data_IF_907005459715
#
_entry.id   IF_907005459715
#
_cell.length_a   1.000
_cell.length_b   1.000
_cell.length_c   1.000
_cell.angle_alpha   90.00
_cell.angle_beta   90.00
_cell.angle_gamma   90.00
#
_symmetry.space_group_name_H-M   'P 1'
#
loop_
_entity.id
_entity.type
_entity.pdbx_description
1 polymer ?
#
# COMPACT_ATOMS: atom_id res chain seq x y z
N UNK A 1 -67.39 9.47 15.99
CA UNK A 1 -66.54 10.21 15.52
C UNK A 1 -65.64 9.64 15.76
N UNK A 2 -64.24 9.31 14.57
CA UNK A 2 -62.91 9.23 14.81
C UNK A 2 -62.35 10.42 14.36
N UNK A 3 -61.37 10.63 15.38
CA UNK A 3 -60.31 11.64 14.79
C UNK A 3 -58.93 10.93 14.44
N UNK A 4 -59.19 10.68 13.49
CA UNK A 4 -57.26 10.58 12.12
C UNK A 4 -56.50 11.15 13.01
N UNK A 5 -55.54 10.86 13.70
CA UNK A 5 -54.01 11.19 13.56
C UNK A 5 -53.30 10.25 12.41
N UNK A 6 -53.38 11.28 11.03
CA UNK A 6 -52.43 10.76 10.02
C UNK A 6 -50.95 11.02 10.16
N UNK A 7 -49.94 9.87 10.70
CA UNK A 7 -48.99 9.74 11.04
C UNK A 7 -48.26 9.93 9.37
N UNK A 8 -47.31 10.91 9.48
CA UNK A 8 -46.38 10.94 7.87
C UNK A 8 -45.32 10.67 8.85
N UNK A 9 -44.75 9.25 8.39
CA UNK A 9 -43.88 9.13 8.60
C UNK A 9 -42.58 9.15 7.55
N UNK A 10 -42.29 10.47 7.59
CA UNK A 10 -40.72 10.93 6.16
C UNK A 10 -39.81 9.83 6.73
N UNK A 11 -39.92 8.79 5.81
CA UNK A 11 -38.74 8.26 5.49
C UNK A 11 -37.35 9.39 4.68
N UNK A 12 -36.51 9.90 5.87
CA UNK A 12 -35.04 10.07 4.80
C UNK A 12 -34.55 9.46 4.63
N UNK A 13 -34.61 9.16 3.27
CA UNK A 13 -33.54 8.38 2.44
C UNK A 13 -32.07 9.12 2.69
N UNK A 14 -31.18 8.35 3.52
CA UNK A 14 -29.99 8.58 3.57
C UNK A 14 -29.53 8.27 2.16
N UNK A 15 -28.94 9.07 1.14
CA UNK A 15 -27.73 9.28 0.34
C UNK A 15 -26.94 7.96 0.24
N UNK A 16 -26.99 6.72 0.28
CA UNK A 16 -26.00 6.02 0.49
C UNK A 16 -24.63 6.69 -0.65
N UNK A 17 -23.48 7.20 -0.02
CA UNK A 17 -22.17 7.40 -0.74
C UNK A 17 -21.76 6.29 -1.27
N UNK A 18 -21.46 6.05 -2.62
CA UNK A 18 -21.01 5.62 -3.33
C UNK A 18 -19.43 5.47 -3.99
N UNK A 19 -18.42 4.38 -3.66
CA UNK A 19 -17.30 4.40 -4.06
C UNK A 19 -16.75 3.73 -5.18
N UNK A 20 -15.85 3.84 -6.10
CA UNK A 20 -15.16 2.97 -6.91
C UNK A 20 -15.16 1.85 -7.27
N UNK A 21 -15.19 1.15 -5.60
CA UNK A 21 -15.50 -0.66 -4.95
C UNK A 21 -15.94 -1.07 -5.09
N UNK A 22 -17.95 0.01 -5.30
CA UNK A 22 -18.67 -0.59 -4.70
C UNK A 22 -19.32 -0.46 -6.11
N UNK A 23 -18.75 0.20 -7.05
CA UNK A 23 -19.33 -0.75 -8.44
C UNK A 23 -19.22 -2.31 -8.78
N UNK A 24 -19.71 -2.45 -10.11
CA UNK A 24 -19.96 -3.19 -10.70
C UNK A 24 -18.09 -4.08 -11.31
N UNK A 25 -17.85 -5.00 -10.74
CA UNK A 25 -16.77 -5.10 -11.05
C UNK A 25 -16.00 -5.32 -12.88
N UNK A 26 -14.76 -4.34 -13.20
CA UNK A 26 -14.79 -4.19 -14.43
C UNK A 26 -13.38 -5.52 -14.51
N UNK A 27 -13.20 -5.78 -15.48
CA UNK A 27 -12.25 -6.80 -15.85
C UNK A 27 -11.20 -5.76 -16.64
N UNK A 28 -9.78 -5.94 -16.63
CA UNK A 28 -8.62 -5.02 -16.95
C UNK A 28 -8.49 -5.02 -18.55
N UNK A 29 -9.54 -4.84 -19.75
CA UNK A 29 -9.61 -5.20 -20.89
C UNK A 29 -10.29 -3.88 -20.60
N UNK A 30 -11.53 -4.08 -20.13
CA UNK A 30 -12.23 -2.80 -20.43
C UNK A 30 -12.39 -1.93 -19.40
N UNK A 31 -11.52 -2.14 -18.64
CA UNK A 31 -10.71 -0.46 -17.54
C UNK A 31 -9.77 -0.14 -18.68
N UNK A 32 -8.77 -0.54 -19.50
CA UNK A 32 -7.64 -0.02 -20.60
C UNK A 32 -8.47 0.83 -21.65
N UNK A 33 -9.61 -0.26 -22.33
CA UNK A 33 -10.46 0.12 -23.24
C UNK A 33 -11.32 2.05 -23.26
N UNK A 34 -11.90 2.08 -22.24
CA UNK A 34 -12.26 3.14 -21.56
C UNK A 34 -10.99 4.41 -21.17
N UNK A 35 -10.20 4.17 -20.69
CA UNK A 35 -8.90 4.85 -20.45
C UNK A 35 -8.39 5.61 -22.06
N UNK A 36 -8.13 4.50 -22.80
CA UNK A 36 -7.74 5.17 -24.29
C UNK A 36 -8.74 5.18 -24.81
N UNK A 37 -10.41 5.16 -24.98
CA UNK A 37 -11.76 6.01 -25.75
C UNK A 37 -11.49 7.30 -24.86
N UNK A 38 -11.03 7.58 -23.36
CA UNK A 38 -11.30 8.71 -23.29
C UNK A 38 -9.88 9.72 -23.69
N UNK A 39 -8.63 9.57 -23.88
CA UNK A 39 -7.92 9.94 -24.53
C UNK A 39 -8.00 10.49 -25.62
N UNK A 40 -8.67 9.42 -26.80
CA UNK A 40 -8.82 9.91 -27.81
C UNK A 40 -9.66 10.87 -28.40
N UNK A 41 -10.91 10.81 -27.23
CA UNK A 41 -11.89 11.86 -27.42
C UNK A 41 -11.22 13.22 -26.43
N UNK A 42 -10.16 13.14 -26.11
CA UNK A 42 -9.76 14.50 -25.52
C UNK A 42 -8.94 14.87 -26.64
N UNK A 43 -7.99 13.91 -27.15
CA UNK A 43 -7.30 14.83 -28.16
C UNK A 43 -7.73 14.77 -29.86
N UNK A 44 -8.85 14.79 -29.65
CA UNK A 44 -10.09 15.18 -31.15
C UNK A 44 -11.22 15.92 -30.55
N UNK A 45 -10.99 16.69 -29.29
CA UNK A 45 -12.00 17.68 -28.92
C UNK A 45 -13.53 17.10 -28.61
N UNK A 46 -13.65 15.65 -28.69
CA UNK A 46 -14.66 15.07 -28.45
C UNK A 46 -15.29 14.34 -27.34
N UNK A 47 -14.68 15.07 -26.21
CA UNK A 47 -14.65 14.22 -24.94
C UNK A 47 -16.11 15.19 -24.53
N UNK A 48 -17.25 14.01 -23.98
CA UNK A 48 -18.29 14.55 -23.51
C UNK A 48 -18.18 14.52 -21.79
N UNK A 49 -17.37 14.25 -21.21
CA UNK A 49 -17.84 13.53 -19.79
C UNK A 49 -17.28 15.16 -18.72
N UNK A 50 -16.93 15.01 -17.38
CA UNK A 50 -16.83 15.80 -16.65
C UNK A 50 -15.49 16.86 -17.28
N UNK A 51 -15.38 17.78 -17.86
CA UNK A 51 -13.98 18.72 -17.84
C UNK A 51 -13.47 19.57 -17.14
N UNK A 52 -13.90 19.45 -15.55
CA UNK A 52 -13.73 20.11 -14.40
C UNK A 52 -13.59 19.34 -13.24
N UNK A 53 -12.72 18.98 -13.12
CA UNK A 53 -12.49 18.16 -11.62
C UNK A 53 -11.88 19.47 -10.46
N UNK A 54 -12.31 19.21 -9.15
CA UNK A 54 -12.35 19.84 -7.62
C UNK A 54 -11.79 18.90 -6.80
N UNK A 55 -10.49 18.67 -6.61
CA UNK A 55 -9.72 18.47 -5.67
C UNK A 55 -9.71 18.77 -4.02
N UNK A 56 -10.00 18.25 -3.07
CA UNK A 56 -9.86 18.65 -1.80
C UNK A 56 -9.71 19.69 -1.57
N UNK A 57 -8.43 20.15 -2.13
CA UNK A 57 -7.97 21.73 -1.82
C UNK A 57 -8.41 23.14 -2.09
N UNK A 58 -9.61 22.89 -2.84
CA UNK A 58 -10.40 23.42 -3.87
C UNK A 58 -10.21 23.95 -5.55
N UNK A 59 -8.71 23.66 -5.98
CA UNK A 59 -8.55 24.29 -7.16
C UNK A 59 -9.28 23.99 -8.12
N UNK A 60 -9.20 24.56 -8.98
CA UNK A 60 -10.33 24.06 -10.24
C UNK A 60 -9.57 23.26 -11.74
N UNK A 61 -9.03 21.82 -11.42
CA UNK A 61 -8.76 21.26 -12.86
C UNK A 61 -9.11 21.19 -13.71
N UNK A 62 -8.85 21.72 -15.05
CA UNK A 62 -9.36 21.01 -16.36
C UNK A 62 -9.01 19.95 -16.61
N UNK A 63 -9.84 19.50 -17.30
CA UNK A 63 -9.20 17.91 -17.80
C UNK A 63 -9.40 18.09 -19.14
N UNK A 64 -8.14 18.03 -19.60
CA UNK A 64 -7.45 18.91 -20.85
C UNK A 64 -6.47 17.42 -21.12
N UNK A 65 -6.13 16.93 -22.48
CA UNK A 65 -4.84 16.13 -22.53
C UNK A 65 -3.86 16.31 -22.10
N UNK A 66 -3.43 18.19 -22.01
CA UNK A 66 -1.98 18.06 -21.29
C UNK A 66 -1.78 17.72 -20.18
N UNK A 67 -3.42 17.76 -19.32
CA UNK A 67 -3.34 17.24 -18.08
C UNK A 67 -3.45 15.82 -17.40
N UNK A 68 -4.16 14.83 -18.39
CA UNK A 68 -4.09 13.95 -18.61
C UNK A 68 -3.06 12.84 -18.64
N UNK A 69 -2.64 11.85 -17.83
CA UNK A 69 -1.82 11.16 -17.83
C UNK A 69 -1.78 9.91 -17.91
N UNK A 70 -0.76 9.04 -18.83
CA UNK A 70 -0.88 7.27 -18.84
C UNK A 70 -0.37 7.11 -17.66
N UNK A 71 -1.30 6.00 -16.59
CA UNK A 71 -0.46 5.18 -15.83
C UNK A 71 -0.52 3.52 -15.41
N UNK A 72 0.67 2.35 -16.07
CA UNK A 72 0.41 1.19 -16.41
C UNK A 72 0.14 0.73 -14.47
N UNK A 73 -0.84 0.14 -14.58
CA UNK A 73 -0.84 -0.76 -13.20
C UNK A 73 -0.05 -1.67 -13.27
N UNK A 74 0.81 -2.41 -13.85
CA UNK A 74 1.40 -3.94 -13.94
C UNK A 74 2.81 -3.15 -14.43
N UNK A 75 3.63 -3.78 -13.95
CA UNK A 75 5.22 -3.72 -14.96
C UNK A 75 5.02 -4.61 -15.97
N UNK A 76 6.40 -4.76 -16.64
CA UNK A 76 6.46 -4.88 -18.25
C UNK A 76 6.49 -6.07 -18.45
N UNK A 77 6.49 -6.83 -17.25
CA UNK A 77 6.07 -8.51 -17.46
C UNK A 77 4.74 -9.24 -17.74
N UNK A 78 4.04 -8.22 -17.45
CA UNK A 78 2.23 -8.26 -17.15
C UNK A 78 1.63 -8.03 -18.44
N UNK A 79 0.65 -7.80 -18.90
CA UNK A 79 -0.50 -7.81 -19.93
C UNK A 79 -0.52 -6.15 -19.72
N UNK A 80 -0.71 -5.17 -20.61
CA UNK A 80 -0.77 -4.05 -20.41
C UNK A 80 -1.79 -3.82 -19.69
N UNK A 81 -1.86 -2.66 -19.20
CA UNK A 81 -3.00 -1.64 -17.81
C UNK A 81 -3.11 -0.45 -18.00
N UNK A 82 -4.03 0.07 -18.50
CA UNK A 82 -3.48 1.43 -18.58
C UNK A 82 -5.01 2.25 -17.68
N UNK A 83 -4.36 3.22 -16.18
CA UNK A 83 -5.43 4.10 -16.07
C UNK A 83 -4.98 5.36 -16.34
N UNK A 84 -5.94 6.29 -16.35
CA UNK A 84 -5.82 7.60 -16.47
C UNK A 84 -5.70 8.34 -14.87
N UNK A 85 -4.44 9.47 -15.02
CA UNK A 85 -4.60 10.08 -13.63
C UNK A 85 -4.65 11.93 -14.56
N UNK A 86 -5.61 12.52 -13.25
CA UNK A 86 -5.36 13.70 -13.88
C UNK A 86 -4.60 14.36 -12.67
N UNK A 87 -3.46 15.43 -13.55
CA UNK A 87 -2.11 16.03 -12.54
C UNK A 87 -2.89 17.57 -12.29
N UNK A 88 -1.71 17.95 -11.35
CA UNK A 88 -2.19 19.60 -11.50
C UNK A 88 -1.72 20.34 -12.37
N UNK A 89 -1.95 21.43 -13.23
CA UNK A 89 -1.49 22.01 -14.56
C UNK A 89 -0.19 22.86 -14.52
N UNK A 90 0.10 22.90 -13.19
CA UNK A 90 1.64 24.28 -12.82
C UNK A 90 2.41 22.79 -11.95
N UNK A 91 1.91 21.53 -12.02
CA UNK A 91 3.01 20.22 -11.49
C UNK A 91 2.53 18.87 -12.01
N UNK A 92 2.98 18.61 -13.05
CA UNK A 92 2.82 17.42 -13.91
C UNK A 92 3.30 16.27 -12.95
N UNK A 93 3.56 16.36 -11.80
CA UNK A 93 4.24 14.89 -10.69
C UNK A 93 3.16 14.74 -9.72
N UNK A 94 2.10 15.72 -9.68
CA UNK A 94 1.02 16.02 -8.49
C UNK A 94 0.04 15.47 -9.00
N UNK A 95 -0.12 13.67 -8.90
CA UNK A 95 -1.62 13.04 -8.63
C UNK A 95 -2.77 14.30 -8.35
N UNK A 96 -3.97 14.19 -9.14
CA UNK A 96 -5.43 14.79 -7.72
C UNK A 96 -6.19 13.52 -8.41
N UNK A 97 -6.31 13.04 -9.34
CA UNK A 97 -7.38 12.17 -9.57
C UNK A 97 -7.12 10.84 -10.27
N UNK A 98 -8.03 9.40 -10.28
CA UNK A 98 -8.23 8.66 -11.25
C UNK A 98 -9.16 8.38 -11.93
N UNK A 99 -9.08 8.18 -13.15
CA UNK A 99 -10.34 8.06 -13.98
C UNK A 99 -10.86 6.40 -14.11
N UNK A 100 -11.89 6.40 -13.24
CA UNK A 100 -12.44 4.80 -13.03
C UNK A 100 -13.69 5.23 -13.46
N UNK A 101 -14.28 3.59 -13.98
CA UNK A 101 -15.76 3.82 -14.53
C UNK A 101 -16.23 4.90 -15.50
N UNK A 102 -15.04 5.50 -16.39
CA UNK A 102 -15.50 6.93 -17.06
C UNK A 102 -15.71 8.56 -16.08
N UNK A 103 -15.31 8.24 -14.87
CA UNK A 103 -15.52 9.12 -14.24
C UNK A 103 -14.16 9.71 -12.93
N UNK A 104 -13.92 10.98 -13.05
CA UNK A 104 -12.59 11.43 -12.28
C UNK A 104 -13.26 11.74 -10.35
N UNK A 105 -12.54 10.23 -10.05
CA UNK A 105 -12.42 10.28 -8.51
C UNK A 105 -11.31 10.93 -7.74
N UNK A 106 -11.20 11.23 -6.65
CA UNK A 106 -10.06 12.05 -5.51
C UNK A 106 -9.67 10.56 -4.78
N UNK A 107 -8.67 10.90 -5.26
CA UNK A 107 -7.43 9.52 -4.78
C UNK A 107 -8.01 9.29 -2.99
N UNK A 108 -8.67 9.66 -2.27
CA UNK A 108 -9.28 9.22 -1.11
C UNK A 108 -10.29 8.74 -1.07
N UNK A 109 -11.35 9.14 -1.93
CA UNK A 109 -12.22 8.33 -2.76
C UNK A 109 -12.51 6.87 -3.14
N UNK A 110 -11.25 6.83 -3.99
CA UNK A 110 -11.19 5.54 -4.37
C UNK A 110 -10.41 4.81 -3.03
N UNK A 111 -9.80 5.18 -2.33
CA UNK A 111 -9.98 4.48 -1.44
C UNK A 111 -10.97 4.29 -0.28
N UNK A 112 -12.00 5.11 -0.17
CA UNK A 112 -12.49 4.18 0.43
C UNK A 112 -14.04 3.60 -0.01
N UNK A 113 -15.36 2.27 0.54
CA UNK A 113 -16.38 2.32 0.35
C UNK A 113 -17.52 2.44 1.06
N UNK A 114 -18.59 2.71 0.62
CA UNK A 114 -19.97 2.62 0.79
C UNK A 114 -19.78 1.83 1.97
N UNK A 115 -19.72 0.44 2.36
CA UNK A 115 -19.24 -0.44 3.62
C UNK A 115 -18.89 -0.44 4.79
N UNK A 116 -18.99 0.60 5.63
CA UNK A 116 -18.11 0.97 6.96
C UNK A 116 -18.07 0.14 7.95
N UNK A 117 -18.82 -1.25 8.00
CA UNK A 117 -17.83 -2.46 8.11
C UNK A 117 -16.72 -3.07 7.90
N UNK A 118 -16.39 -2.49 6.58
CA UNK A 118 -15.25 -2.95 6.08
C UNK A 118 -14.13 -2.60 6.78
N UNK A 119 -13.61 -3.32 7.73
CA UNK A 119 -12.16 -3.61 7.87
C UNK A 119 -11.16 -4.68 8.78
N UNK A 120 -10.34 -4.47 8.84
CA UNK A 120 -9.11 -5.54 9.06
C UNK A 120 -8.51 -6.04 7.57
N UNK A 121 -7.66 -6.88 7.81
CA UNK A 121 -6.56 -7.55 6.31
C UNK A 121 -7.56 -8.37 5.80
N UNK A 122 -8.12 -7.61 4.20
CA UNK A 122 -8.57 -8.16 2.75
C UNK A 122 -7.95 -8.96 2.12
N UNK A 123 -8.22 -9.88 1.78
CA UNK A 123 -7.03 -10.33 0.23
C UNK A 123 -7.51 -9.55 -0.82
N UNK A 124 -6.66 -9.39 -1.77
CA UNK A 124 -6.74 -8.76 -2.95
C UNK A 124 -7.50 -9.87 -3.82
N UNK A 125 -8.68 -9.72 -4.33
CA UNK A 125 -9.43 -10.71 -5.02
C UNK A 125 -9.66 -10.04 -6.69
N UNK A 126 -10.29 -8.83 -6.41
CA UNK A 126 -10.49 -7.84 -7.58
C UNK A 126 -9.88 -7.00 -8.48
N UNK A 127 -10.38 -6.59 -9.68
CA UNK A 127 -9.99 -5.52 -9.98
C UNK A 127 -9.51 -4.34 -9.72
N UNK A 128 -10.71 -3.46 -9.08
CA UNK A 128 -10.93 -2.89 -7.95
C UNK A 128 -9.82 -3.09 -7.09
N UNK A 129 -9.67 -3.39 -6.06
CA UNK A 129 -8.97 -3.86 -5.30
C UNK A 129 -7.24 -3.75 -5.68
N UNK A 130 -7.05 -4.44 -6.66
CA UNK A 130 -5.82 -4.09 -7.46
C UNK A 130 -5.41 -2.58 -7.72
N UNK A 131 -6.66 -2.20 -8.56
CA UNK A 131 -5.93 -0.17 -8.15
C UNK A 131 -5.70 0.28 -7.28
N UNK A 132 -6.45 -0.23 -5.87
CA UNK A 132 -6.21 0.75 -4.70
C UNK A 132 -5.14 -0.06 -4.24
N UNK A 133 -4.49 -1.20 -4.16
CA UNK A 133 -3.39 -1.88 -3.95
C UNK A 133 -2.36 -0.64 -4.58
N UNK A 134 -2.09 -0.98 -6.00
CA UNK A 134 -1.74 0.06 -6.62
C UNK A 134 -1.08 1.39 -6.23
N UNK A 135 -2.75 2.77 -5.97
CA UNK A 135 -2.60 3.32 -5.58
C UNK A 135 -1.92 3.85 -3.89
N UNK A 136 -1.85 2.78 -3.18
CA UNK A 136 -1.29 2.59 -2.32
C UNK A 136 0.01 2.94 -2.17
N UNK A 137 0.29 1.83 -2.81
CA UNK A 137 2.22 1.33 -3.40
C UNK A 137 2.67 2.92 -4.14
N UNK A 138 1.82 2.89 -5.53
CA UNK A 138 3.33 3.71 -6.34
C UNK A 138 2.40 5.56 -6.13
N UNK A 139 1.28 5.79 -5.62
CA UNK A 139 1.08 6.66 -5.53
C UNK A 139 1.07 7.82 -4.35
N UNK A 140 0.25 7.14 -3.10
CA UNK A 140 0.03 7.59 -1.91
C UNK A 140 1.60 7.15 -1.22
N UNK A 141 2.43 6.17 -1.20
CA UNK A 141 3.34 5.76 -0.97
C UNK A 141 4.96 6.47 -1.48
N UNK A 142 4.86 6.55 -2.85
CA UNK A 142 5.59 6.90 -4.26
C UNK A 142 5.80 8.54 -4.37
N UNK A 143 4.68 9.30 -4.06
CA UNK A 143 4.69 10.30 -4.69
C UNK A 143 4.22 11.04 -3.29
N UNK A 144 2.84 10.82 -2.52
CA UNK A 144 2.29 12.09 -1.38
C UNK A 144 2.97 11.68 -0.16
N UNK A 145 3.27 10.76 0.66
CA UNK A 145 3.74 9.99 1.57
C UNK A 145 5.02 9.57 1.73
N UNK A 146 6.27 10.22 0.57
CA UNK A 146 7.23 9.48 0.67
C UNK A 146 7.90 10.00 2.01
N UNK A 147 8.93 9.51 2.49
CA UNK A 147 9.73 9.09 3.39
C UNK A 147 10.71 9.97 3.01
N UNK A 148 11.28 11.32 3.48
CA UNK A 148 12.00 12.40 3.40
C UNK A 148 13.83 11.43 3.53
N UNK A 149 14.52 11.33 2.62
CA UNK A 149 15.84 10.64 2.69
C UNK A 149 16.03 9.47 2.45
N UNK A 150 14.83 8.71 2.73
CA UNK A 150 14.83 7.43 1.48
C UNK A 150 14.45 7.29 0.34
N UNK A 151 15.39 6.89 -0.92
CA UNK A 151 15.70 6.20 -2.18
C UNK A 151 14.64 5.36 -2.53
N UNK A 152 13.99 4.12 -1.81
CA UNK A 152 13.47 2.85 -2.05
C UNK A 152 12.22 3.68 -2.54
N UNK A 153 11.73 3.01 -3.60
CA UNK A 153 10.55 3.11 -4.60
C UNK A 153 9.85 1.33 -3.95
N UNK A 154 8.86 1.38 -4.12
CA UNK A 154 8.59 -0.25 -4.48
C UNK A 154 8.39 -0.07 -5.98
N UNK A 155 8.63 -1.35 -6.70
CA UNK A 155 8.41 -1.64 -8.19
C UNK A 155 7.03 -1.90 -8.30
N UNK A 156 6.06 -1.51 -9.62
CA UNK A 156 4.98 -2.02 -9.73
C UNK A 156 4.66 -3.91 -9.40
N UNK A 157 3.33 -3.94 -8.51
CA UNK A 157 3.58 -5.67 -8.04
C UNK A 157 2.74 -5.67 -9.42
N UNK A 158 3.43 -7.43 -9.68
CA UNK A 158 2.60 -7.93 -11.01
C UNK A 158 1.26 -8.52 -10.28
N UNK A 159 0.91 -8.61 -11.89
CA UNK A 159 -0.93 -9.34 -11.73
C UNK A 159 -1.25 -9.97 -10.85
N UNK A 160 -0.51 -10.85 -10.61
CA UNK A 160 -0.96 -12.39 -9.78
C UNK A 160 0.13 -12.11 -8.17
N UNK A 161 0.63 -11.10 -7.98
CA UNK A 161 0.99 -10.97 -7.02
C UNK A 161 0.27 -11.34 -5.52
N UNK A 162 0.35 -11.78 -4.95
CA UNK A 162 -0.43 -11.98 -3.71
C UNK A 162 -0.28 -10.26 -2.58
N UNK A 163 -1.25 -9.96 -2.25
CA UNK A 163 -1.34 -8.70 -1.31
C UNK A 163 -3.06 -8.91 -0.50
N UNK A 164 -2.42 -7.92 0.65
CA UNK A 164 -4.02 -7.76 1.18
C UNK A 164 -3.83 -6.44 1.96
N UNK A 165 -5.36 -5.54 1.45
CA UNK A 165 -5.51 -4.33 1.95
C UNK A 165 -5.60 -4.56 3.34
N UNK A 166 -5.60 -3.21 4.08
CA UNK A 166 -5.82 -3.28 5.23
C UNK A 166 -6.62 -2.00 5.31
N UNK A 167 -8.21 -2.54 5.66
CA UNK A 167 -9.28 -1.93 5.80
C UNK A 167 -8.92 -1.23 7.05
N UNK A 168 -9.69 0.03 7.44
CA UNK A 168 -10.55 0.43 8.85
C UNK A 168 -11.80 1.64 8.72
N UNK A 169 -12.80 0.96 8.99
CA UNK A 169 -14.10 1.57 8.95
C UNK A 169 -14.29 2.14 7.55
N UNK A 170 -14.31 1.37 6.55
CA UNK A 170 -14.43 1.53 5.14
C UNK A 170 -13.21 1.93 3.86
N UNK A 171 -12.22 2.77 4.82
CA UNK A 171 -11.38 3.41 4.19
C UNK A 171 -10.53 2.00 4.46
N UNK A 172 -8.87 2.32 2.77
CA UNK A 172 -8.25 1.55 2.65
C UNK A 172 -7.13 2.65 3.17
N UNK A 173 -6.25 1.81 4.70
CA UNK A 173 -5.12 2.37 5.40
C UNK A 173 -4.14 2.06 4.96
N UNK A 174 -3.67 1.12 4.48
CA UNK A 174 -2.29 0.10 4.22
C UNK A 174 -2.36 -0.92 3.43
N UNK A 175 -1.58 -1.54 3.09
CA UNK A 175 -1.39 -2.87 2.57
C UNK A 175 -0.01 -3.63 3.01
N UNK A 176 0.19 -4.66 2.47
CA UNK A 176 1.43 -5.76 2.45
C UNK A 176 0.99 -6.60 1.16
N UNK A 177 2.00 -6.94 0.43
CA UNK A 177 2.41 -8.11 -0.55
C UNK A 177 3.19 -9.19 0.01
N UNK A 178 2.81 -10.60 -0.82
CA UNK A 178 3.65 -11.59 0.03
C UNK A 178 4.57 -12.19 -1.66
N UNK A 179 5.69 -12.37 -1.72
CA UNK A 179 6.48 -13.26 -2.45
C UNK A 179 6.29 -14.45 -2.13
N UNK A 180 5.29 -15.50 -2.96
CA UNK A 180 5.27 -16.95 -2.74
C UNK A 180 6.35 -17.39 -2.33
N UNK A 181 6.68 -18.76 -1.56
CA UNK A 181 7.54 -20.09 -1.65
C UNK A 181 7.47 -20.39 -2.91
N UNK A 182 8.03 -20.43 -4.28
CA UNK A 182 8.66 -21.38 -5.24
C UNK A 182 7.38 -20.25 -6.51
N UNK A 183 7.39 -18.95 -6.59
CA UNK A 183 7.24 -17.89 -7.13
C UNK A 183 8.55 -17.58 -7.42
N UNK A 184 8.50 -16.95 -8.98
CA UNK A 184 9.45 -16.52 -9.43
C UNK A 184 10.22 -15.00 -9.58
N UNK A 185 11.44 -14.68 -8.94
CA UNK A 185 12.02 -13.55 -8.35
C UNK A 185 11.95 -12.46 -9.53
N UNK A 186 12.07 -12.79 -10.58
CA UNK A 186 12.31 -12.37 -11.95
C UNK A 186 11.86 -12.97 -13.37
N UNK A 187 11.58 -12.58 -13.98
CA UNK A 187 10.73 -13.18 -15.61
C UNK A 187 12.21 -13.61 -16.00
N UNK A 188 13.54 -13.58 -15.81
CA UNK A 188 14.42 -13.50 -17.00
C UNK A 188 15.44 -14.70 -16.20
N UNK A 189 15.45 -14.57 -15.03
CA UNK A 189 16.60 -15.59 -14.05
C UNK A 189 16.38 -16.93 -13.72
N UNK A 190 14.73 -17.50 -14.53
CA UNK A 190 14.29 -18.61 -13.84
C UNK A 190 14.39 -18.88 -12.28
N UNK A 191 14.84 -18.21 -11.40
CA UNK A 191 15.20 -18.26 -10.10
C UNK A 191 13.59 -18.04 -8.92
N UNK A 192 13.23 -19.14 -8.63
CA UNK A 192 11.91 -18.67 -7.21
C UNK A 192 12.43 -18.93 -6.11
N UNK A 193 11.68 -18.13 -5.19
CA UNK A 193 11.62 -17.80 -4.13
C UNK A 193 11.85 -19.24 -3.18
N UNK A 194 12.61 -19.61 -2.34
CA UNK A 194 13.30 -20.57 -1.59
C UNK A 194 11.94 -20.90 -0.17
N UNK A 195 11.80 -19.29 0.23
CA UNK A 195 10.29 -19.51 1.10
C UNK A 195 9.52 -17.85 0.82
N UNK A 196 8.73 -18.17 1.93
CA UNK A 196 7.56 -16.88 1.41
C UNK A 196 8.04 -15.99 2.19
N UNK A 197 7.71 -14.61 1.41
CA UNK A 197 8.67 -13.63 1.78
C UNK A 197 7.38 -12.50 2.14
N UNK A 198 7.47 -11.73 3.10
CA UNK A 198 6.62 -10.35 3.19
C UNK A 198 7.52 -9.34 2.81
N UNK A 199 6.94 -8.60 1.38
CA UNK A 199 7.76 -8.09 0.55
C UNK A 199 7.27 -6.63 0.96
N UNK A 200 6.56 -5.98 0.42
CA UNK A 200 6.08 -4.24 0.68
C UNK A 200 5.24 -4.29 1.57
N UNK A 201 5.23 -3.80 2.55
CA UNK A 201 4.55 -3.70 3.65
C UNK A 201 4.06 -1.26 3.72
N UNK A 202 3.09 -1.20 3.57
CA UNK A 202 2.96 0.15 3.93
C UNK A 202 1.60 0.62 5.02
N UNK A 203 1.88 1.29 5.75
CA UNK A 203 0.71 2.14 6.54
C UNK A 203 0.53 3.38 6.21
N UNK A 204 -0.18 3.92 5.82
CA UNK A 204 -0.64 5.68 5.68
C UNK A 204 0.07 6.09 7.10
N UNK A 205 0.24 7.45 6.75
CA UNK A 205 1.03 8.25 7.68
C UNK A 205 0.03 8.62 9.04
N UNK A 206 -1.26 9.30 8.84
CA UNK A 206 -2.30 9.62 9.34
C UNK A 206 -2.99 8.16 9.89
N UNK A 207 -2.34 6.98 9.84
CA UNK A 207 -3.07 5.89 10.68
C UNK A 207 -1.53 4.99 11.10
N UNK A 208 -0.72 5.74 11.12
CA UNK A 208 1.15 5.20 12.15
C UNK A 208 0.52 5.34 13.48
N UNK A 209 1.41 4.26 13.77
CA UNK A 209 1.59 4.61 15.67
C UNK A 209 0.50 3.86 16.22
N UNK A 210 -0.20 3.43 15.31
CA UNK A 210 -2.29 2.54 15.72
C UNK A 210 -1.80 1.17 16.35
N UNK A 211 -0.64 0.66 15.95
CA UNK A 211 -0.28 -1.17 15.79
C UNK A 211 -0.88 -1.89 14.35
N UNK A 212 -1.02 -0.70 13.50
CA UNK A 212 -1.30 -1.73 12.26
C UNK A 212 -0.48 -2.07 11.98
N UNK A 213 0.91 -1.77 11.62
CA UNK A 213 2.09 -2.76 11.01
C UNK A 213 2.41 -4.12 11.87
N UNK A 214 1.89 -3.88 12.81
CA UNK A 214 2.37 -4.81 14.27
C UNK A 214 0.90 -6.07 13.73
N UNK A 215 -0.08 -6.00 13.67
CA UNK A 215 -0.86 -6.49 12.47
C UNK A 215 -0.79 -6.81 11.57
N UNK A 216 -0.11 -6.50 10.74
CA UNK A 216 0.08 -6.93 9.41
C UNK A 216 1.20 -8.07 9.97
N UNK A 217 2.75 -7.85 10.30
CA UNK A 217 3.40 -9.06 10.46
C UNK A 217 2.57 -10.02 11.33
N UNK A 218 1.71 -9.67 12.24
CA UNK A 218 1.04 -10.59 12.94
C UNK A 218 0.73 -11.95 11.73
N UNK A 219 -0.84 -10.97 11.10
CA UNK A 219 -0.83 -12.02 10.34
C UNK A 219 -0.42 -12.16 9.04
N UNK A 220 0.60 -12.16 8.71
CA UNK A 220 1.31 -12.32 7.73
C UNK A 220 2.17 -14.06 8.41
N UNK A 221 2.74 -13.75 9.69
CA UNK A 221 3.49 -14.87 10.53
C UNK A 221 2.09 -16.05 10.46
N UNK A 222 0.47 -15.72 10.75
CA UNK A 222 0.06 -17.05 11.00
C UNK A 222 -0.73 -17.34 9.84
N UNK A 223 -0.66 -16.45 8.83
CA UNK A 223 -0.93 -17.12 7.41
C UNK A 223 -0.28 -18.38 6.68
N UNK A 224 0.67 -18.33 7.48
CA UNK A 224 1.51 -19.38 7.13
C UNK A 224 2.05 -20.98 8.51
N UNK A 225 1.60 -20.77 9.19
CA UNK A 225 1.53 -21.90 10.56
C UNK A 225 2.42 -23.30 10.25
N UNK A 226 2.33 -23.70 8.84
CA UNK A 226 3.45 -24.99 8.71
C UNK A 226 4.83 -24.16 8.16
N UNK A 227 5.07 -23.17 7.67
CA UNK A 227 6.15 -22.56 7.48
C UNK A 227 7.28 -22.46 7.99
N UNK A 228 8.32 -23.85 8.54
CA UNK A 228 9.40 -23.38 9.22
C UNK A 228 10.10 -21.95 9.13
N UNK A 229 10.37 -21.96 8.47
CA UNK A 229 10.83 -20.33 8.06
C UNK A 229 10.23 -19.44 6.88
N UNK A 230 9.86 -18.48 7.56
CA UNK A 230 9.25 -17.06 6.50
C UNK A 230 10.42 -15.97 6.24
N UNK A 231 10.17 -15.16 5.57
CA UNK A 231 11.25 -13.62 4.90
C UNK A 231 10.26 -13.00 5.44
N UNK A 232 10.85 -11.37 5.84
CA UNK A 232 10.58 -10.31 4.90
C UNK A 232 12.20 -9.81 4.14
N UNK A 233 11.85 -8.72 3.61
CA UNK A 233 12.50 -8.33 1.95
C UNK A 233 13.15 -7.78 2.19
N UNK A 234 14.71 -7.66 1.84
CA UNK A 234 15.96 -6.69 1.88
C UNK A 234 15.96 -5.75 1.13
N UNK A 235 16.41 -4.42 1.35
CA UNK A 235 16.67 -4.40 3.00
C UNK A 235 15.52 -3.87 4.10
N UNK A 236 15.49 -4.21 5.22
CA UNK A 236 14.32 -4.17 6.26
C UNK A 236 14.33 -2.38 6.62
N UNK A 237 13.66 -1.84 6.46
CA UNK A 237 13.09 -0.05 6.93
C UNK A 237 13.61 -0.35 8.74
N UNK A 238 14.20 1.18 8.77
CA UNK A 238 14.52 1.40 10.57
C UNK A 238 12.58 0.83 11.42
N UNK A 239 11.99 1.83 10.79
CA UNK A 239 10.66 1.61 11.26
C UNK A 239 10.40 0.58 11.30
N UNK A 240 10.27 -1.02 10.27
CA UNK A 240 10.15 -2.38 10.11
C UNK A 240 10.66 -2.60 11.65
N UNK A 241 11.81 -2.88 11.57
CA UNK A 241 12.76 -3.35 12.39
C UNK A 241 12.22 -3.34 14.20
N UNK A 242 11.91 -1.62 14.24
CA UNK A 242 11.06 -1.65 14.99
C UNK A 242 9.35 -2.22 15.67
N UNK A 243 8.55 -2.78 14.39
CA UNK A 243 8.06 -3.52 14.28
C UNK A 243 7.91 -4.86 14.29
N UNK A 244 9.25 -5.57 13.57
CA UNK A 244 9.89 -7.22 14.29
C UNK A 244 10.48 -6.84 16.04
N UNK A 245 10.61 -5.77 16.46
CA UNK A 245 11.40 -6.10 17.29
C UNK A 245 10.35 -6.42 18.70
N UNK A 246 9.19 -5.13 18.60
CA UNK A 246 7.89 -5.43 19.45
C UNK A 246 7.13 -6.93 19.24
N UNK A 247 6.84 -7.28 18.02
CA UNK A 247 6.50 -8.79 17.98
C UNK A 247 6.82 -9.72 18.22
N UNK A 248 8.62 -9.66 17.96
CA UNK A 248 9.62 -11.18 18.60
C UNK A 248 10.09 -10.71 20.04
N UNK A 249 9.74 -9.60 20.84
CA UNK A 249 9.03 -9.77 22.30
C UNK A 249 7.90 -10.30 22.53
N UNK A 250 7.42 -10.01 22.11
CA UNK A 250 5.68 -10.69 22.34
C UNK A 250 5.25 -12.30 21.71
N UNK A 251 5.97 -12.48 20.89
CA UNK A 251 6.39 -13.97 20.47
C UNK A 251 7.62 -14.45 20.55
N UNK A 252 7.66 -15.24 21.40
CA UNK A 252 9.02 -15.51 21.56
C UNK A 252 9.21 -17.10 20.74
N UNK A 253 8.22 -17.62 20.09
CA UNK A 253 7.84 -19.23 19.41
C UNK A 253 8.78 -18.66 18.03
N UNK A 254 8.39 -16.88 17.59
CA UNK A 254 8.78 -16.88 16.26
C UNK A 254 9.90 -16.27 15.95
N UNK A 255 11.10 -16.26 17.02
CA UNK A 255 12.63 -15.52 16.91
C UNK A 255 12.92 -16.49 16.14
N UNK A 256 13.52 -18.07 15.90
CA UNK A 256 13.66 -18.89 15.32
C UNK A 256 13.14 -18.81 13.98
N UNK A 257 11.66 -18.29 13.71
CA UNK A 257 11.09 -18.59 12.41
C UNK A 257 11.47 -17.54 11.42
N UNK A 258 11.87 -15.92 11.58
CA UNK A 258 11.39 -14.88 10.87
C UNK A 258 13.04 -14.68 10.78
N UNK A 259 13.10 -14.21 9.33
CA UNK A 259 14.39 -13.84 8.85
C UNK A 259 14.20 -12.48 7.83
N UNK A 260 15.08 -11.78 7.34
CA UNK A 260 15.55 -10.71 6.47
C UNK A 260 16.24 -11.83 5.35
N UNK A 261 15.46 -11.55 3.89
CA UNK A 261 15.47 -12.19 2.79
C UNK A 261 16.24 -11.77 1.71
N UNK A 262 17.48 -11.66 1.33
CA UNK A 262 18.02 -11.44 -0.04
C UNK A 262 16.88 -12.34 -1.46
N UNK A 263 16.79 -11.73 -2.38
CA UNK A 263 15.88 -13.03 -3.00
C UNK A 263 16.95 -13.90 -3.62
N UNK A 264 17.00 -15.47 -4.18
CA UNK A 264 16.05 -15.81 -3.88
C UNK A 264 15.30 -16.35 -2.10
N UNK A 265 16.47 -16.39 -1.13
CA UNK A 265 16.16 -16.33 -0.33
C UNK A 265 16.78 -17.74 0.45
N UNK A 266 18.04 -18.41 -0.19
CA UNK A 266 18.77 -19.64 0.01
C UNK A 266 19.49 -19.28 1.19
N UNK A 267 20.13 -20.39 2.28
CA UNK A 267 20.77 -20.38 3.23
C UNK A 267 21.47 -19.16 3.44
N UNK A 268 22.45 -18.92 2.44
CA UNK A 268 23.46 -17.53 2.47
C UNK A 268 22.94 -16.24 2.32
N UNK A 269 21.59 -16.44 2.04
CA UNK A 269 20.82 -15.02 1.41
C UNK A 269 20.04 -14.50 2.42
N UNK A 270 20.00 -15.23 3.74
CA UNK A 270 19.16 -14.97 5.11
C UNK A 270 19.37 -14.91 5.92
N UNK A 271 19.38 -13.84 7.12
CA UNK A 271 19.95 -13.13 8.18
C UNK A 271 18.11 -13.59 8.67
N UNK A 272 18.59 -14.08 10.21
CA UNK A 272 17.78 -14.20 11.26
C UNK A 272 17.34 -13.05 12.14
N UNK A 273 16.15 -11.95 11.94
CA UNK A 273 15.84 -10.81 12.35
C UNK A 273 16.26 -10.70 14.04
N UNK A 274 15.99 -11.67 15.17
CA UNK A 274 15.82 -11.36 16.40
C UNK A 274 17.49 -11.60 16.18
N UNK A 275 17.91 -12.56 16.38
CA UNK A 275 19.95 -12.03 16.37
C UNK A 275 20.32 -10.85 15.54
N UNK A 276 20.00 -10.60 14.93
CA UNK A 276 20.92 -9.60 14.31
C UNK A 276 20.38 -7.98 14.94
N UNK A 277 18.81 -8.35 15.33
CA UNK A 277 18.66 -6.61 16.51
C UNK A 277 19.36 -7.17 18.28
N UNK A 278 19.44 -8.05 18.40
CA UNK A 278 20.48 -8.30 19.81
C UNK A 278 21.63 -7.96 19.72
N UNK A 279 22.21 -8.39 18.48
CA UNK A 279 23.61 -8.15 17.99
C UNK A 279 24.27 -6.62 18.18
N UNK A 280 23.07 -5.61 17.39
CA UNK A 280 23.02 -4.52 16.94
C UNK A 280 22.73 -3.52 18.32
N UNK A 281 22.18 -4.20 19.34
CA UNK A 281 21.92 -3.57 20.71
C UNK A 281 23.61 -3.60 21.18
N UNK A 282 24.57 -4.21 21.51
CA UNK A 282 24.92 -4.94 22.17
C UNK A 282 26.19 -3.86 21.90
N UNK A 283 26.56 -4.06 20.63
CA UNK A 283 27.48 -3.05 19.64
C UNK A 283 27.03 -1.59 20.31
N UNK A 284 26.06 -1.19 20.40
CA UNK A 284 25.40 0.19 20.66
C UNK A 284 25.92 0.21 22.32
N UNK A 285 25.53 -0.53 23.06
CA UNK A 285 25.99 -0.41 24.33
C UNK A 285 27.07 -0.30 25.10
N UNK A 286 27.88 -1.08 24.23
CA UNK A 286 29.52 -1.16 24.39
C UNK A 286 29.93 0.12 23.61
N UNK A 287 29.36 0.91 22.93
CA UNK A 287 29.91 2.73 22.58
C UNK A 287 29.37 3.44 23.88
N UNK A 288 28.54 3.14 24.86
CA UNK A 288 27.99 4.26 26.03
C UNK A 288 29.07 4.29 26.83
N UNK A 289 29.87 3.50 27.54
CA UNK A 289 30.51 2.96 28.54
C UNK A 289 31.76 3.51 28.38
N UNK A 290 32.52 4.39 28.18
CA UNK A 290 33.12 4.80 27.96
C UNK A 290 33.73 6.42 28.19
N UNK A 291 33.08 6.36 29.97
CA UNK A 291 33.85 7.89 30.31
C UNK A 291 34.54 8.20 31.89
N UNK A 292 35.71 8.65 31.23
CA UNK A 292 36.95 8.77 31.65
C UNK A 292 37.12 9.05 32.94
N UNK A 293 37.50 8.51 33.95
CA UNK A 293 37.80 8.75 35.37
C UNK A 293 38.98 8.86 35.54
N UNK A 294 39.37 10.66 35.48
CA UNK A 294 40.35 11.21 35.37
C UNK A 294 40.80 11.63 36.85
N UNK A 295 41.45 10.54 37.68
CA UNK A 295 42.14 10.75 38.60
C UNK A 295 43.00 12.40 38.97
N UNK A 296 42.47 13.37 39.60
CA UNK A 296 43.20 14.26 40.12
C UNK A 296 43.64 13.65 41.30
N UNK A 297 45.15 13.48 41.58
CA UNK A 297 46.06 13.72 42.40
C UNK A 297 46.86 15.28 42.31
N UNK A 298 46.92 15.71 43.34
CA UNK A 298 47.41 16.55 43.70
C UNK A 298 48.77 17.23 43.53
N UNK A 299 49.08 18.40 43.59
CA UNK A 299 51.02 18.96 43.66
C UNK A 299 52.03 18.75 42.59
N UNK A 300 51.90 20.07 42.08
CA UNK A 300 52.62 21.13 42.77
C UNK A 300 53.11 22.48 41.94
#
# INVERSE_FOLDING_TARGET
MESSRTSQTQKTGEIKEIYPIDLPDLDYRALSSTSENILTSLASNTYEGEHWFIPSNGSKVEVTHDNVGRLQLFGDDDPPCTLLTLHMPADGTQVVALNLHGKWWSLNDVLKTSIKSRSGLVMVQSVMERVILFLLSQIIFGVLEKPSGEEIYFSPHPMREFGKILWHNGEAVGFYTIKKKGSLCDGFTRRSYQLSVLDTVFVRTRWRRSGLALQILADFCKSLPNEEVIGISCPISPSMIKVCSKYLLMHQDQRDRLYEVEAPGGWGQRRNIWLNIQLNRSTNSSSEEQCPTTMNKEKL
#
